data_IF_402234448606
#
_entry.id   IF_402234448606
#
_cell.length_a   1.000
_cell.length_b   1.000
_cell.length_c   1.000
_cell.angle_alpha   90.00
_cell.angle_beta   90.00
_cell.angle_gamma   90.00
#
_symmetry.space_group_name_H-M   'P 1'
#
loop_
_entity.id
_entity.type
_entity.pdbx_description
1 polymer ?
#
# COMPACT_ATOMS: atom_id res chain seq x y z
N UNK A 1 -12.57 35.80 -0.10
CA UNK A 1 -13.33 34.47 0.21
C UNK A 1 -12.93 33.63 -0.91
N UNK A 2 -12.57 32.49 -0.77
CA UNK A 2 -12.73 30.86 -1.23
C UNK A 2 -14.10 30.96 -2.19
N UNK A 3 -14.56 31.22 -3.68
CA UNK A 3 -16.12 30.51 -3.62
C UNK A 3 -16.06 29.01 -3.33
N UNK A 4 -17.52 28.82 -2.91
CA UNK A 4 -17.75 27.21 -3.20
C UNK A 4 -18.02 26.75 -3.70
N UNK A 5 -17.54 26.87 -4.86
CA UNK A 5 -17.95 26.71 -6.39
C UNK A 5 -16.80 26.18 -6.95
N UNK A 6 -15.95 26.05 -6.50
CA UNK A 6 -14.38 25.37 -6.76
C UNK A 6 -13.81 24.18 -6.73
N UNK A 7 -14.84 23.61 -5.52
CA UNK A 7 -14.55 22.04 -5.04
C UNK A 7 -15.71 21.27 -5.02
N UNK A 8 -15.44 20.31 -5.75
CA UNK A 8 -16.21 19.00 -5.81
C UNK A 8 -16.06 17.58 -5.10
N UNK A 9 -16.84 17.27 -3.84
CA UNK A 9 -16.12 16.31 -3.18
C UNK A 9 -17.25 15.06 -3.93
N UNK A 10 -16.52 13.96 -4.31
CA UNK A 10 -17.18 12.79 -4.94
C UNK A 10 -16.71 11.68 -4.03
N UNK A 11 -17.38 10.80 -3.76
CA UNK A 11 -17.18 9.24 -2.74
C UNK A 11 -17.77 8.44 -3.29
N UNK A 12 -16.77 8.37 -4.73
CA UNK A 12 -16.68 6.88 -5.35
C UNK A 12 -15.31 6.43 -5.81
N UNK A 13 -15.20 5.16 -5.64
CA UNK A 13 -14.35 4.73 -6.00
C UNK A 13 -13.88 5.45 -8.01
N UNK A 14 -12.43 5.05 -8.33
CA UNK A 14 -12.04 5.10 -9.73
C UNK A 14 -12.11 3.96 -10.31
N UNK A 15 -13.09 3.57 -11.60
CA UNK A 15 -13.21 2.32 -12.51
C UNK A 15 -12.03 2.50 -13.66
N UNK A 16 -12.38 3.75 -14.45
CA UNK A 16 -11.66 4.24 -15.53
C UNK A 16 -11.25 5.15 -16.03
N UNK A 17 -9.54 5.47 -16.47
CA UNK A 17 -9.37 6.61 -16.83
C UNK A 17 -8.71 6.60 -18.13
N UNK A 18 -9.21 7.17 -18.89
CA UNK A 18 -8.55 7.12 -20.26
C UNK A 18 -8.56 8.90 -20.62
N UNK A 19 -7.19 8.65 -22.05
CA UNK A 19 -7.22 10.53 -22.66
C UNK A 19 -7.66 10.26 -23.91
N UNK A 20 -9.02 11.64 -23.27
CA UNK A 20 -9.57 12.31 -24.62
C UNK A 20 -8.47 12.51 -25.57
N UNK A 21 -9.21 12.87 -27.03
CA UNK A 21 -8.64 13.07 -28.06
C UNK A 21 -8.39 14.50 -28.43
N UNK A 22 -8.83 15.40 -27.26
CA UNK A 22 -8.60 16.69 -26.58
C UNK A 22 -7.54 17.15 -25.75
N UNK A 23 -6.31 15.94 -25.36
CA UNK A 23 -5.40 16.16 -24.46
C UNK A 23 -6.22 16.22 -22.83
N UNK A 24 -7.21 15.93 -22.68
CA UNK A 24 -7.80 15.80 -21.08
C UNK A 24 -7.86 14.23 -21.02
N UNK A 25 -8.18 14.19 -19.73
CA UNK A 25 -9.08 12.74 -19.55
C UNK A 25 -10.35 12.86 -19.37
N UNK A 26 -10.98 11.26 -19.40
CA UNK A 26 -12.09 10.92 -18.75
C UNK A 26 -11.77 9.80 -18.09
N UNK A 27 -12.33 10.28 -17.00
CA UNK A 27 -12.82 9.48 -15.64
C UNK A 27 -14.06 8.90 -15.81
N UNK A 28 -14.11 7.63 -15.45
CA UNK A 28 -14.84 6.40 -15.10
C UNK A 28 -15.24 6.11 -13.37
N UNK A 29 -16.55 6.43 -12.90
CA UNK A 29 -16.35 6.12 -11.50
C UNK A 29 -16.74 4.91 -11.20
N UNK A 30 -16.92 4.38 -10.27
CA UNK A 30 -17.80 2.72 -9.74
C UNK A 30 -19.37 2.90 -9.59
N UNK A 31 -20.08 4.51 -9.16
CA UNK A 31 -21.07 5.13 -9.06
C UNK A 31 -22.08 5.22 -11.05
N UNK A 32 -21.42 5.01 -12.03
CA UNK A 32 -21.59 5.17 -13.03
C UNK A 32 -21.39 6.55 -13.71
N UNK A 33 -20.89 7.34 -12.60
CA UNK A 33 -20.69 9.04 -13.08
C UNK A 33 -19.02 9.12 -13.97
N UNK A 34 -19.55 9.75 -15.27
CA UNK A 34 -18.17 10.03 -15.80
C UNK A 34 -17.87 11.64 -15.74
N UNK A 35 -16.96 11.24 -15.57
CA UNK A 35 -16.23 13.50 -15.67
C UNK A 35 -14.94 13.60 -16.05
N UNK A 36 -14.60 15.10 -16.83
CA UNK A 36 -13.96 15.35 -17.58
C UNK A 36 -12.87 16.25 -16.96
N UNK A 37 -11.49 15.87 -16.95
CA UNK A 37 -10.10 16.77 -16.79
C UNK A 37 -9.39 17.07 -17.70
N UNK A 38 -8.57 18.13 -17.15
CA UNK A 38 -7.46 18.64 -17.77
C UNK A 38 -6.15 17.99 -17.07
N UNK A 39 -6.17 17.27 -16.17
CA UNK A 39 -4.94 17.29 -15.18
C UNK A 39 -5.90 16.01 -14.42
N UNK A 40 -5.14 14.92 -14.15
CA UNK A 40 -5.30 14.01 -13.18
C UNK A 40 -4.12 13.87 -12.04
N UNK A 41 -4.79 13.84 -10.63
CA UNK A 41 -3.46 14.08 -9.83
C UNK A 41 -3.97 12.70 -8.71
N UNK A 42 -2.99 11.97 -8.96
CA UNK A 42 -3.47 10.46 -8.10
C UNK A 42 -2.57 10.41 -6.54
N UNK A 43 -3.60 10.97 -5.69
CA UNK A 43 -3.63 10.26 -4.44
C UNK A 43 -3.78 8.89 -4.05
N UNK A 44 -3.55 8.06 -4.68
CA UNK A 44 -3.97 6.68 -3.76
C UNK A 44 -3.33 6.07 -2.53
N UNK A 45 -2.15 6.75 -2.23
CA UNK A 45 -1.00 6.18 -1.55
C UNK A 45 0.06 5.62 -2.08
N UNK A 46 0.75 4.53 -1.29
CA UNK A 46 1.77 3.36 -1.93
C UNK A 46 1.13 2.70 -3.24
N UNK A 47 1.42 2.63 -4.26
CA UNK A 47 1.14 1.69 -5.03
C UNK A 47 1.53 -0.06 -4.86
N UNK A 48 1.48 -0.50 -5.57
CA UNK A 48 2.28 -2.18 -5.44
C UNK A 48 3.75 -2.51 -5.78
N UNK A 49 4.62 -2.24 -4.18
CA UNK A 49 5.87 -2.62 -4.46
C UNK A 49 6.67 -4.20 -5.62
N UNK A 50 7.67 -3.28 -6.49
CA UNK A 50 7.56 -4.84 -7.76
C UNK A 50 8.39 -5.90 -7.15
N UNK A 51 9.24 -5.96 -6.04
CA UNK A 51 10.08 -6.83 -5.70
C UNK A 51 8.89 -7.41 -4.63
N UNK A 52 8.12 -7.20 -3.79
CA UNK A 52 6.93 -8.05 -2.88
C UNK A 52 6.49 -8.78 -3.82
N UNK A 53 5.90 -8.32 -5.22
CA UNK A 53 5.02 -9.03 -6.17
C UNK A 53 5.74 -9.85 -6.38
N UNK A 54 7.01 -9.82 -7.25
CA UNK A 54 7.59 -10.75 -7.96
C UNK A 54 8.10 -12.21 -6.90
N UNK A 55 8.43 -11.72 -5.63
CA UNK A 55 8.27 -12.53 -4.67
C UNK A 55 7.10 -13.50 -4.24
N UNK A 56 5.67 -12.81 -4.15
CA UNK A 56 4.45 -13.59 -4.01
C UNK A 56 4.60 -14.37 -5.39
N UNK A 57 4.50 -13.70 -6.64
CA UNK A 57 4.05 -14.63 -7.48
C UNK A 57 4.88 -15.87 -7.89
N UNK A 58 6.61 -15.66 -7.60
CA UNK A 58 7.27 -17.02 -7.24
C UNK A 58 7.12 -17.83 -6.14
N UNK A 59 6.22 -17.56 -5.04
CA UNK A 59 5.72 -18.56 -4.29
C UNK A 59 6.85 -18.12 -2.73
N UNK A 60 7.69 -17.45 -2.97
CA UNK A 60 8.72 -16.85 -1.55
C UNK A 60 8.03 -15.84 -0.49
N UNK A 61 6.64 -15.71 -0.82
CA UNK A 61 6.08 -14.88 0.77
C UNK A 61 4.52 -15.45 0.49
N UNK A 62 4.18 -15.33 1.56
CA UNK A 62 2.98 -15.54 1.58
C UNK A 62 1.54 -14.37 1.65
N UNK A 63 1.00 -14.17 0.31
CA UNK A 63 0.05 -12.59 0.79
C UNK A 63 -0.87 -12.90 2.05
N UNK A 64 -1.25 -11.80 1.95
CA UNK A 64 -2.43 -12.08 3.32
C UNK A 64 -3.35 -11.69 3.06
N UNK A 65 -4.40 -13.26 3.03
CA UNK A 65 -5.52 -13.14 2.38
C UNK A 65 -5.34 -13.02 1.16
N UNK A 66 -6.45 -12.53 0.60
CA UNK A 66 -6.25 -12.06 -0.94
C UNK A 66 -5.70 -10.68 -1.68
N UNK A 67 -4.83 -9.86 -0.44
CA UNK A 67 -4.09 -8.63 -0.55
C UNK A 67 -3.08 -8.50 -1.49
N UNK A 68 -2.27 -7.74 -2.02
CA UNK A 68 -1.02 -7.84 -2.26
C UNK A 68 0.22 -7.27 -1.63
N UNK A 69 -0.52 -7.20 -0.31
CA UNK A 69 0.77 -7.19 0.99
C UNK A 69 1.04 -8.60 1.25
N UNK A 70 2.39 -8.74 2.35
CA UNK A 70 2.76 -9.88 2.69
C UNK A 70 2.06 -10.25 3.97
N UNK A 71 1.91 -11.62 4.07
CA UNK A 71 1.57 -11.72 5.73
C UNK A 71 3.05 -11.80 6.80
N UNK A 72 3.06 -10.72 7.20
CA UNK A 72 3.68 -10.47 8.26
C UNK A 72 3.15 -10.61 9.95
N UNK A 73 4.29 -11.10 10.25
CA UNK A 73 3.96 -11.78 12.13
C UNK A 73 4.12 -10.19 13.10
N UNK A 74 3.53 -10.12 14.22
CA UNK A 74 3.71 -9.39 15.47
C UNK A 74 5.48 -8.51 15.25
N UNK A 75 6.19 -9.77 15.14
CA UNK A 75 7.47 -9.45 15.61
C UNK A 75 8.34 -8.63 13.71
N UNK A 76 7.52 -7.98 12.75
CA UNK A 76 7.47 -7.25 11.90
C UNK A 76 8.36 -8.86 10.53
N UNK A 77 8.68 -10.05 11.12
CA UNK A 77 9.38 -11.00 10.16
C UNK A 77 7.90 -11.57 9.58
N UNK A 78 8.33 -11.53 8.43
CA UNK A 78 7.91 -12.14 6.92
C UNK A 78 7.15 -13.27 7.05
N UNK A 79 6.04 -14.04 6.81
CA UNK A 79 5.22 -15.26 7.29
C UNK A 79 5.44 -16.30 6.09
N UNK A 80 6.26 -17.20 5.89
CA UNK A 80 7.01 -18.45 4.94
C UNK A 80 5.60 -19.03 4.37
N UNK A 81 5.71 -19.63 3.43
CA UNK A 81 4.54 -20.48 2.80
C UNK A 81 3.88 -21.60 3.70
N UNK A 82 5.28 -22.44 4.67
CA UNK A 82 4.87 -23.29 5.67
C UNK A 82 3.59 -22.85 6.91
N UNK A 83 3.72 -21.22 6.76
CA UNK A 83 2.65 -20.11 8.17
C UNK A 83 3.90 -19.63 9.21
N UNK A 84 5.24 -20.32 8.89
CA UNK A 84 6.33 -20.10 10.20
C UNK A 84 6.57 -18.49 9.77
N UNK A 85 7.20 -17.73 10.73
CA UNK A 85 8.17 -16.63 10.58
C UNK A 85 9.22 -16.93 10.27
N UNK A 86 9.79 -16.38 9.04
CA UNK A 86 11.40 -16.32 8.10
C UNK A 86 12.02 -15.46 9.84
N UNK A 87 13.74 -16.01 10.16
CA UNK A 87 13.86 -15.57 10.88
C UNK A 87 15.19 -14.49 10.31
N UNK A 88 14.99 -14.27 9.33
CA UNK A 88 16.14 -13.53 8.27
C UNK A 88 15.43 -12.48 6.90
N UNK A 89 14.26 -12.29 7.12
CA UNK A 89 13.01 -11.42 6.33
C UNK A 89 12.48 -10.62 6.91
N UNK A 90 12.31 -9.60 6.93
CA UNK A 90 11.26 -8.65 7.55
C UNK A 90 10.37 -7.56 7.05
N UNK A 91 9.41 -7.16 7.23
CA UNK A 91 8.88 -5.72 6.60
C UNK A 91 8.92 -4.56 7.63
N UNK A 92 8.74 -3.30 7.10
CA UNK A 92 8.80 -2.16 8.22
C UNK A 92 8.25 -1.15 6.96
N UNK A 93 7.59 -0.06 7.57
CA UNK A 93 7.01 1.02 6.79
C UNK A 93 5.39 0.27 5.88
N UNK A 94 4.86 1.01 5.05
CA UNK A 94 3.63 0.82 4.18
C UNK A 94 3.15 -0.72 4.19
N UNK A 95 4.60 -1.64 3.98
CA UNK A 95 4.11 -2.93 3.68
C UNK A 95 3.29 -3.78 4.68
N UNK A 96 3.98 -2.97 6.23
CA UNK A 96 3.21 -3.76 6.95
C UNK A 96 1.67 -3.42 7.42
N UNK A 97 0.84 -2.47 6.68
CA UNK A 97 -0.30 -1.49 7.25
C UNK A 97 -1.45 -2.63 7.25
N UNK A 98 -1.45 -3.35 6.32
CA UNK A 98 -2.32 -4.27 6.26
C UNK A 98 -2.47 -5.52 7.17
N UNK A 99 -1.55 -5.95 7.64
CA UNK A 99 -1.04 -7.23 8.75
C UNK A 99 -0.63 -6.48 10.44
N UNK A 100 -0.50 -5.10 10.34
CA UNK A 100 -0.07 -4.88 11.27
C UNK A 100 -1.28 -3.50 11.95
N UNK A 101 -2.08 -3.22 11.17
CA UNK A 101 -2.44 -1.85 11.07
C UNK A 101 -1.48 -0.62 10.77
N UNK A 102 -2.64 0.61 11.45
CA UNK A 102 -2.17 1.53 10.06
C UNK A 102 -0.27 1.57 10.63
N UNK A 103 0.08 2.29 9.22
CA UNK A 103 1.38 3.20 9.05
C UNK A 103 1.18 4.55 9.06
N UNK A 104 0.73 4.93 9.60
CA UNK A 104 -0.06 6.63 9.89
C UNK A 104 1.66 7.93 9.52
N UNK A 105 2.80 7.30 8.95
CA UNK A 105 3.89 7.85 8.74
C UNK A 105 5.10 7.47 9.69
N UNK A 106 5.53 8.39 9.53
CA UNK A 106 7.20 8.44 9.59
C UNK A 106 7.92 8.12 11.26
N UNK A 107 6.62 8.11 12.16
CA UNK A 107 6.71 7.25 13.63
C UNK A 107 6.18 6.18 14.10
N UNK A 108 5.38 5.48 12.90
CA UNK A 108 5.27 4.24 13.27
C UNK A 108 6.41 3.29 12.47
N UNK A 109 7.14 3.79 11.17
CA UNK A 109 8.16 2.98 10.59
C UNK A 109 9.24 3.41 11.71
N UNK A 110 9.37 4.57 12.17
CA UNK A 110 10.75 4.61 13.69
C UNK A 110 10.99 3.54 14.75
N UNK A 111 9.79 3.26 15.05
CA UNK A 111 8.86 2.51 16.34
C UNK A 111 9.36 1.27 15.92
N UNK A 112 8.83 0.70 14.65
CA UNK A 112 9.20 -0.96 13.74
C UNK A 112 10.25 -1.22 13.81
N UNK A 113 11.38 -0.03 13.17
CA UNK A 113 13.18 0.01 13.03
C UNK A 113 13.68 -0.10 14.09
N UNK A 114 13.32 0.70 15.42
CA UNK A 114 14.20 0.64 16.49
C UNK A 114 13.44 -0.86 17.18
N UNK A 115 12.48 -1.41 16.98
CA UNK A 115 11.78 -2.81 17.54
C UNK A 115 12.56 -3.60 16.68
N UNK A 116 12.77 -3.67 14.99
CA UNK A 116 13.62 -4.32 14.50
C UNK A 116 15.19 -4.36 15.18
N UNK A 117 15.61 -3.28 15.08
CA UNK A 117 16.90 -3.19 15.33
C UNK A 117 17.44 -4.08 16.83
N UNK A 118 16.27 -3.77 18.01
CA UNK A 118 16.25 -4.80 19.17
C UNK A 118 16.60 -6.62 19.28
N UNK A 119 15.68 -6.36 18.17
CA UNK A 119 15.73 -8.15 17.80
C UNK A 119 16.66 -8.41 17.07
N UNK A 120 17.30 -7.96 16.06
CA UNK A 120 18.70 -8.09 15.63
C UNK A 120 19.98 -8.21 16.44
N UNK A 121 19.49 -7.09 17.27
CA UNK A 121 21.02 -7.47 18.44
C UNK A 121 20.50 -8.06 19.43
N UNK A 122 19.58 -8.94 19.69
CA UNK A 122 19.33 -9.87 20.72
C UNK A 122 19.29 -11.80 20.10
N UNK A 123 19.36 -11.46 18.51
CA UNK A 123 19.25 -12.88 17.62
C UNK A 123 20.75 -13.22 17.75
N UNK A 124 21.77 -11.94 17.45
CA UNK A 124 22.96 -12.42 17.12
C UNK A 124 23.81 -12.58 18.35
N UNK A 125 23.30 -12.71 19.49
CA UNK A 125 24.16 -12.90 20.88
C UNK A 125 23.44 -14.39 21.25
#
# INVERSE_FOLDING_TARGET
MRGRDQLTLIRSALNSLESTRSAGWQLGLANEVSLNADVVINCTGVGRDPLIHKLMATGRLTPLGKSNSPAVSPGLQIISPDGSPYDTLFCIGPATALALGDVVGATSVATQAAHLARFLRTAAG
#
